data_IF_346237282303
#
_entry.id   IF_346237282303
#
_cell.length_a   1.000
_cell.length_b   1.000
_cell.length_c   1.000
_cell.angle_alpha   90.00
_cell.angle_beta   90.00
_cell.angle_gamma   90.00
#
_symmetry.space_group_name_H-M   'P 1'
#
loop_
_entity.id
_entity.type
_entity.pdbx_description
1 polymer ?
#
# COMPACT_ATOMS: atom_id res chain seq x y z
N UNK A 1 -14.82 -15.32 -8.89
CA UNK A 1 -14.68 -15.72 -7.80
C UNK A 1 -13.27 -15.91 -7.80
N UNK A 2 -12.45 -15.33 -7.49
CA UNK A 2 -10.78 -15.79 -7.37
C UNK A 2 -10.48 -16.90 -6.23
N UNK A 3 -9.55 -17.83 -6.52
CA UNK A 3 -9.45 -18.94 -5.72
C UNK A 3 -9.27 -18.66 -4.28
N UNK A 4 -9.48 -19.06 -3.41
CA UNK A 4 -8.70 -18.26 -1.94
C UNK A 4 -7.39 -18.84 -1.55
N UNK A 5 -6.75 -19.88 -2.45
CA UNK A 5 -5.48 -19.90 -2.95
C UNK A 5 -4.35 -18.95 -3.01
N UNK A 6 -4.97 -17.77 -3.42
CA UNK A 6 -4.55 -16.66 -3.98
C UNK A 6 -4.09 -15.79 -2.61
N UNK A 7 -4.67 -15.91 -1.62
CA UNK A 7 -4.90 -15.15 -0.47
C UNK A 7 -3.62 -15.06 0.38
N UNK A 8 -2.65 -16.19 -0.02
CA UNK A 8 -1.29 -16.01 1.20
C UNK A 8 -0.54 -16.79 0.37
N UNK A 9 0.58 -16.20 -0.52
CA UNK A 9 1.57 -16.66 -0.64
C UNK A 9 2.30 -16.66 0.33
N UNK A 10 3.01 -17.92 0.40
CA UNK A 10 4.09 -18.54 1.20
C UNK A 10 4.97 -17.24 1.40
N UNK A 11 5.79 -17.03 2.67
CA UNK A 11 6.41 -16.26 3.15
C UNK A 11 7.90 -16.32 1.66
N UNK A 12 7.91 -17.43 0.90
CA UNK A 12 9.86 -17.67 0.03
C UNK A 12 8.87 -17.03 -0.83
N UNK A 13 7.57 -16.35 -1.53
CA UNK A 13 7.34 -16.46 -2.60
C UNK A 13 7.52 -14.18 -2.55
N UNK A 14 7.79 -13.58 -1.34
CA UNK A 14 7.69 -12.76 -1.12
C UNK A 14 9.14 -12.36 -1.84
N UNK A 15 9.14 -11.53 -2.51
CA UNK A 15 10.31 -10.53 -2.85
C UNK A 15 11.24 -10.01 -2.08
N UNK A 16 12.47 -10.24 -1.48
CA UNK A 16 12.80 -9.76 -0.62
C UNK A 16 13.99 -9.25 -1.53
N UNK A 17 14.77 -8.42 -1.35
CA UNK A 17 16.00 -8.19 -2.09
C UNK A 17 17.03 -7.78 -0.47
N UNK A 18 17.84 -8.35 -0.62
CA UNK A 18 18.81 -8.27 0.11
C UNK A 18 19.59 -7.31 0.57
N UNK A 19 19.44 -6.25 -0.22
CA UNK A 19 20.12 -4.76 0.27
C UNK A 19 19.09 -3.84 -0.05
N UNK A 20 17.47 -4.08 0.30
CA UNK A 20 16.36 -3.27 -0.34
C UNK A 20 15.76 -3.22 0.53
N UNK A 21 14.76 -1.96 1.02
CA UNK A 21 13.79 -1.61 2.03
C UNK A 21 13.05 -2.91 2.01
N UNK A 22 12.77 -3.76 3.16
CA UNK A 22 12.05 -4.42 3.39
C UNK A 22 11.08 -4.20 4.46
N UNK A 23 9.64 -4.79 4.44
CA UNK A 23 8.62 -4.23 5.67
C UNK A 23 9.08 -5.51 6.65
N UNK A 24 9.10 -5.03 7.75
CA UNK A 24 9.70 -5.87 9.20
C UNK A 24 8.90 -7.10 9.06
N UNK A 25 9.80 -8.16 9.54
CA UNK A 25 9.22 -9.40 9.45
C UNK A 25 8.00 -9.70 10.60
N UNK A 26 7.91 -8.85 11.72
CA UNK A 26 6.80 -8.90 12.59
C UNK A 26 5.27 -8.40 12.29
N UNK A 27 5.46 -7.13 11.55
CA UNK A 27 4.33 -7.04 10.29
C UNK A 27 3.74 -7.88 9.14
N UNK A 28 5.09 -9.16 8.41
CA UNK A 28 5.05 -9.52 7.60
C UNK A 28 3.89 -11.33 8.21
N UNK A 29 4.30 -10.79 9.02
CA UNK A 29 4.04 -12.59 10.29
C UNK A 29 2.21 -12.54 10.67
N UNK A 30 1.99 -10.78 10.36
CA UNK A 30 0.53 -10.76 10.58
C UNK A 30 -0.57 -11.65 9.79
N UNK A 31 -1.83 -11.59 10.05
CA UNK A 31 -2.90 -11.74 9.00
C UNK A 31 -3.31 -11.15 7.92
N UNK A 32 -3.64 -11.51 7.09
CA UNK A 32 -4.18 -10.37 5.86
C UNK A 32 -5.20 -9.76 6.30
N UNK A 33 -6.03 -10.04 7.75
CA UNK A 33 -7.07 -9.45 8.21
C UNK A 33 -6.96 -8.50 9.29
N UNK A 34 -5.87 -8.84 9.86
CA UNK A 34 -5.33 -7.77 10.72
C UNK A 34 -4.25 -6.89 9.93
N UNK A 35 -3.70 -7.38 9.23
CA UNK A 35 -2.61 -6.21 8.50
C UNK A 35 -3.62 -5.56 7.64
N UNK A 36 -4.85 -6.00 7.06
CA UNK A 36 -5.90 -4.75 6.45
C UNK A 36 -6.73 -3.60 7.72
N UNK A 37 -6.61 -4.29 8.48
CA UNK A 37 -7.37 -3.14 9.89
C UNK A 37 -5.96 -2.53 10.38
N UNK A 38 -4.53 -2.96 10.89
CA UNK A 38 -3.67 -1.96 10.40
C UNK A 38 -3.65 -0.80 9.17
N UNK A 39 -4.04 -0.89 8.53
CA UNK A 39 -3.60 -0.35 6.84
C UNK A 39 -4.72 0.73 7.02
N UNK A 40 -6.34 0.17 7.42
CA UNK A 40 -7.12 1.04 7.29
C UNK A 40 -7.21 1.99 8.44
N UNK A 41 -6.66 1.69 9.80
CA UNK A 41 -6.63 2.72 10.87
C UNK A 41 -5.56 3.36 11.08
N UNK A 42 -4.40 3.14 10.56
CA UNK A 42 -3.38 3.95 9.87
C UNK A 42 -4.23 5.41 8.65
N UNK A 43 -4.81 4.76 7.66
CA UNK A 43 -5.17 5.80 6.93
C UNK A 43 -5.93 6.83 7.94
N UNK A 44 -7.12 6.16 8.32
CA UNK A 44 -7.87 6.68 9.39
C UNK A 44 -7.52 7.92 10.34
N UNK A 45 -6.13 7.76 10.60
CA UNK A 45 -5.58 8.67 11.28
C UNK A 45 -4.82 9.78 10.98
N UNK A 46 -4.38 9.19 9.62
CA UNK A 46 -3.85 10.08 8.60
C UNK A 46 -4.60 11.34 7.86
N UNK A 47 -5.45 10.81 7.32
CA UNK A 47 -6.66 11.23 6.76
C UNK A 47 -8.17 12.11 7.22
N UNK A 48 -8.01 11.49 8.63
CA UNK A 48 -9.19 11.64 9.14
C UNK A 48 -10.47 11.32 8.38
N UNK A 49 -10.11 10.17 7.90
CA UNK A 49 -11.36 9.72 6.81
C UNK A 49 -11.17 8.25 6.90
N UNK A 50 -12.03 7.13 6.47
CA UNK A 50 -11.10 5.68 6.32
C UNK A 50 -11.01 5.97 4.73
N UNK A 51 -9.79 4.54 4.38
CA UNK A 51 -9.54 4.18 2.98
C UNK A 51 -11.00 3.49 2.78
N UNK A 52 -10.74 3.33 1.06
CA UNK A 52 -11.91 2.36 0.20
C UNK A 52 -11.17 1.02 0.56
N UNK A 53 -12.02 0.14 0.25
CA UNK A 53 -11.33 -0.85 0.44
C UNK A 53 -10.55 -1.66 -0.96
N UNK A 54 -10.38 -0.96 -1.84
CA UNK A 54 -9.54 -1.21 -2.90
C UNK A 54 -8.50 -0.01 -3.01
N UNK A 55 -8.10 0.20 -1.92
CA UNK A 55 -6.97 1.49 -1.75
C UNK A 55 -6.02 0.38 -0.57
N UNK A 56 -7.03 -0.08 0.66
CA UNK A 56 -6.37 -1.39 1.36
C UNK A 56 -5.85 -2.22 1.23
N UNK A 57 -6.12 -2.92 0.01
CA UNK A 57 -6.16 -4.22 -0.45
C UNK A 57 -4.92 -4.12 -1.70
N UNK A 58 -4.86 -2.43 -2.45
CA UNK A 58 -3.98 -2.26 -3.26
C UNK A 58 -2.54 -1.73 -1.63
N UNK A 59 -2.86 -1.41 -1.07
CA UNK A 59 -1.53 -1.28 0.04
C UNK A 59 -1.20 -2.69 0.20
N UNK A 60 -2.39 -3.81 1.22
CA UNK A 60 -1.98 -5.04 1.15
C UNK A 60 -1.09 -5.69 0.24
N UNK A 61 -1.76 -5.87 -0.86
CA UNK A 61 -0.60 -6.50 -2.04
C UNK A 61 1.06 -5.80 -1.90
N UNK A 62 1.07 -4.89 -2.17
CA UNK A 62 2.55 -3.69 -2.29
C UNK A 62 2.96 -4.38 -0.66
N UNK A 63 2.32 -4.14 0.28
CA UNK A 63 2.97 -5.23 1.57
C UNK A 63 3.62 -6.43 1.50
N UNK A 64 2.74 -7.17 0.31
CA UNK A 64 3.14 -8.19 0.42
C UNK A 64 4.11 -8.46 -0.81
N UNK A 65 4.75 -7.64 -1.27
CA UNK A 65 5.83 -7.62 -2.06
C UNK A 65 5.21 -8.12 -3.32
N UNK A 66 3.64 -7.26 -3.98
CA UNK A 66 3.61 -8.11 -5.17
C UNK A 66 3.11 -6.84 -6.22
N UNK A 67 3.29 -7.09 -7.40
CA UNK A 67 3.34 -6.38 -8.11
C UNK A 67 1.72 -5.88 -8.24
N UNK A 68 1.06 -4.66 -8.42
CA UNK A 68 -0.17 -3.88 -8.31
C UNK A 68 -1.06 -3.47 -9.66
N UNK A 69 -1.89 -3.98 -9.67
CA UNK A 69 -2.66 -3.19 -11.47
C UNK A 69 -4.30 -3.11 -10.20
N UNK A 70 -4.14 -1.88 -10.35
CA UNK A 70 -5.59 -1.63 -9.68
C UNK A 70 -6.51 -0.66 -10.81
N UNK A 71 -8.15 -0.84 -11.09
CA UNK A 71 -8.48 0.03 -11.99
C UNK A 71 -8.89 0.70 -11.10
N UNK A 72 -9.32 1.96 -11.10
CA UNK A 72 -10.27 2.90 -10.86
C UNK A 72 -9.73 4.31 -11.58
N UNK A 73 -11.67 5.22 -11.30
CA UNK A 73 -11.91 6.31 -12.18
C UNK A 73 -11.23 7.60 -11.70
N UNK A 74 -10.81 8.40 -11.95
CA UNK A 74 -10.96 10.01 -11.49
C UNK A 74 -11.34 9.78 -9.74
N UNK A 75 -10.97 10.85 -9.14
CA UNK A 75 -11.60 11.04 -8.08
C UNK A 75 -11.57 10.13 -7.07
N UNK A 76 -10.74 8.68 -7.39
CA UNK A 76 -11.08 7.61 -6.46
C UNK A 76 -10.47 7.86 -5.23
N UNK A 77 -9.21 9.09 -5.27
CA UNK A 77 -7.83 8.57 -4.39
C UNK A 77 -6.50 7.67 -4.65
N UNK A 78 -6.61 7.90 -5.93
CA UNK A 78 -5.49 7.07 -6.09
C UNK A 78 -4.05 7.37 -5.29
N UNK A 79 -3.82 8.90 -4.93
CA UNK A 79 -2.44 9.19 -3.96
C UNK A 79 -2.61 8.35 -3.22
N UNK A 80 -3.72 8.40 -2.33
CA UNK A 80 -3.46 8.02 -1.40
C UNK A 80 -2.61 6.45 -0.95
N UNK A 81 -2.62 5.31 -2.08
CA UNK A 81 -2.15 4.38 -1.83
C UNK A 81 -0.63 4.34 -1.77
N UNK A 82 0.03 4.74 -2.67
CA UNK A 82 1.66 5.51 -2.19
C UNK A 82 1.88 6.01 -1.10
N UNK A 83 1.36 6.78 -0.55
CA UNK A 83 1.46 7.56 0.86
C UNK A 83 0.98 6.54 2.05
N UNK A 84 -0.37 5.67 2.10
CA UNK A 84 -0.28 5.01 3.06
C UNK A 84 0.68 3.83 2.90
N UNK A 85 1.08 3.40 1.73
CA UNK A 85 2.15 2.32 1.37
C UNK A 85 3.63 2.82 2.25
N UNK A 86 3.96 3.91 1.89
CA UNK A 86 5.42 4.48 2.22
C UNK A 86 5.11 4.57 4.11
N UNK A 87 3.88 4.56 4.42
CA UNK A 87 4.10 4.72 6.24
C UNK A 87 4.26 3.25 6.65
N UNK A 88 3.66 2.33 5.85
CA UNK A 88 4.26 0.81 6.38
C UNK A 88 5.69 0.04 5.98
N UNK A 89 6.59 1.63 5.83
CA UNK A 89 7.87 0.97 5.55
C UNK A 89 8.55 1.46 6.59
N UNK A 90 9.85 0.54 6.72
CA UNK A 90 10.03 1.12 8.12
C UNK A 90 10.99 2.24 8.16
N UNK A 91 10.82 3.54 9.16
CA UNK A 91 10.76 5.25 8.82
C UNK A 91 12.82 4.79 9.23
N UNK A 92 13.71 4.17 9.59
CA UNK A 92 14.96 4.09 9.68
C UNK A 92 15.82 4.03 8.54
N UNK A 93 15.01 3.16 7.73
CA UNK A 93 15.42 3.09 6.28
C UNK A 93 15.42 3.88 5.21
N UNK A 94 14.86 5.05 5.28
CA UNK A 94 14.84 6.33 4.65
C UNK A 94 14.29 5.78 3.55
N UNK A 95 12.98 4.76 3.38
CA UNK A 95 12.93 4.62 1.83
C UNK A 95 12.47 5.68 1.19
N UNK A 96 12.39 5.31 0.02
CA UNK A 96 11.50 6.47 -1.52
C UNK A 96 10.77 5.73 -1.84
N UNK A 97 9.53 6.02 -2.09
CA UNK A 97 8.68 6.10 -2.92
C UNK A 97 8.19 6.87 -4.09
N UNK A 98 8.73 6.26 -5.40
CA UNK A 98 8.25 7.20 -6.74
C UNK A 98 7.32 7.01 -7.30
N UNK A 99 6.09 8.09 -7.12
CA UNK A 99 5.39 8.17 -8.13
C UNK A 99 5.61 8.94 -9.32
N UNK A 100 5.24 8.36 -10.46
CA UNK A 100 5.24 8.76 -11.65
C UNK A 100 4.15 9.01 -12.13
N UNK A 101 3.29 10.53 -12.21
CA UNK A 101 2.04 11.11 -13.15
C UNK A 101 2.84 11.46 -14.41
N UNK A 102 1.54 10.94 -14.90
CA UNK A 102 1.47 11.64 -16.46
C UNK A 102 1.55 12.97 -16.97
N UNK A 103 1.30 13.64 -16.22
CA UNK A 103 0.83 14.87 -16.10
C UNK A 103 1.29 15.84 -15.19
N UNK A 104 1.84 17.05 -15.32
CA UNK A 104 2.41 17.79 -14.49
C UNK A 104 1.55 18.71 -13.34
N UNK A 105 0.30 18.95 -14.18
CA UNK A 105 -0.79 19.47 -13.65
C UNK A 105 -1.52 18.54 -12.55
N UNK A 106 -1.17 17.69 -13.01
CA UNK A 106 -1.95 16.19 -11.70
C UNK A 106 -0.96 16.09 -10.98
N UNK A 107 -0.10 16.44 -10.38
CA UNK A 107 0.85 17.05 -8.87
C UNK A 107 0.38 17.57 -8.53
N UNK A 108 0.04 18.79 -8.56
CA UNK A 108 -0.67 19.94 -7.22
C UNK A 108 -2.09 19.37 -7.33
N UNK A 109 -3.11 18.86 -8.16
CA UNK A 109 -4.14 17.77 -7.63
C UNK A 109 -3.84 16.33 -6.50
N UNK A 110 -2.95 16.46 -6.65
CA UNK A 110 -3.15 15.17 -5.61
C UNK A 110 -2.15 15.68 -4.37
N UNK A 111 -1.75 16.85 -3.85
CA UNK A 111 -1.54 17.59 -3.10
C UNK A 111 -2.91 18.40 -2.27
N UNK A 112 -4.41 18.77 -3.10
CA UNK A 112 -4.85 18.96 -2.64
C UNK A 112 -6.31 17.58 -1.90
N UNK A 113 -5.97 16.56 -2.22
CA UNK A 113 -7.12 15.73 -1.61
C UNK A 113 -7.58 16.00 -0.50
N UNK A 114 -8.31 16.26 0.49
CA UNK A 114 -9.00 16.77 0.97
C UNK A 114 -9.85 15.17 2.01
#
# INVERSE_FOLDING_TARGET
MLPSSIRQLPISQRIRTPSGVNIFKKIMNKSNDDMKAHISRTAKLFYQQPAKSLQVDAVLNLVNGRNTFLLAGTGFGKSRIPEIYSMMLPRRNKAIVLTLNPLDTLGDNQVEER
#
